data_IF_652785723935
#
_entry.id   IF_652785723935
#
_cell.length_a   1.000
_cell.length_b   1.000
_cell.length_c   1.000
_cell.angle_alpha   90.00
_cell.angle_beta   90.00
_cell.angle_gamma   90.00
#
_symmetry.space_group_name_H-M   'P 1'
#
loop_
_entity.id
_entity.type
_entity.pdbx_description
1 polymer ?
#
# COMPACT_ATOMS: atom_id res chain seq x y z
N UNK A 1 17.33 8.88 -2.80
CA UNK A 1 16.75 8.13 -4.29
C UNK A 1 16.57 8.63 -5.06
N UNK A 2 17.04 8.59 -6.25
CA UNK A 2 17.08 8.82 -7.44
C UNK A 2 15.68 8.12 -8.45
N UNK A 3 15.01 9.01 -8.70
CA UNK A 3 13.73 8.29 -9.58
C UNK A 3 14.56 8.52 -11.28
N UNK A 4 14.32 7.67 -12.51
CA UNK A 4 14.60 7.64 -13.29
C UNK A 4 13.49 8.25 -14.27
N UNK A 5 13.06 8.87 -15.10
CA UNK A 5 11.71 9.26 -15.98
C UNK A 5 11.24 10.73 -16.11
N UNK A 6 11.33 11.50 -15.01
CA UNK A 6 11.25 12.92 -15.34
C UNK A 6 11.81 13.61 -14.18
N UNK A 7 12.39 14.45 -14.36
CA UNK A 7 12.88 15.59 -13.68
C UNK A 7 11.56 15.91 -12.85
N UNK A 8 11.77 15.95 -11.59
CA UNK A 8 10.93 16.43 -10.57
C UNK A 8 11.87 17.32 -10.28
N UNK A 9 10.94 18.85 -10.38
CA UNK A 9 11.74 20.06 -9.96
C UNK A 9 12.16 20.07 -8.63
N UNK A 10 13.20 20.42 -8.07
CA UNK A 10 14.00 20.18 -6.64
C UNK A 10 13.97 21.09 -5.78
N UNK A 11 13.23 22.03 -6.50
CA UNK A 11 12.29 23.50 -5.19
C UNK A 11 10.67 22.97 -4.71
N UNK A 12 10.02 21.96 -5.41
CA UNK A 12 8.97 21.37 -4.69
C UNK A 12 9.71 21.09 -3.31
N UNK A 13 10.50 20.04 -3.35
CA UNK A 13 10.74 19.65 -1.76
C UNK A 13 11.71 20.43 -0.91
N UNK A 14 10.94 20.56 0.10
CA UNK A 14 11.46 21.55 0.93
C UNK A 14 12.69 20.81 1.77
N UNK A 15 12.55 19.61 1.58
CA UNK A 15 14.53 19.09 2.14
C UNK A 15 14.50 17.80 1.53
N UNK A 16 14.88 17.35 0.68
CA UNK A 16 15.80 15.94 -0.06
C UNK A 16 16.27 14.76 1.05
N UNK A 17 16.89 15.18 2.18
CA UNK A 17 17.47 14.57 3.39
C UNK A 17 16.54 13.85 4.17
N UNK A 18 15.10 14.38 3.93
CA UNK A 18 13.95 14.15 5.01
C UNK A 18 13.49 12.99 3.95
N UNK A 19 13.40 11.99 4.39
CA UNK A 19 12.72 10.40 3.55
C UNK A 19 11.44 11.01 3.31
N UNK A 20 11.01 10.76 2.17
CA UNK A 20 9.63 11.36 1.45
C UNK A 20 9.10 9.85 1.77
N UNK A 21 8.10 9.65 2.25
CA UNK A 21 6.96 8.12 2.86
C UNK A 21 5.87 8.37 1.74
N UNK A 22 5.96 9.67 1.87
CA UNK A 22 4.65 10.03 1.13
C UNK A 22 5.04 11.72 0.12
N UNK A 23 4.97 11.70 -1.41
CA UNK A 23 5.21 12.31 -2.29
C UNK A 23 3.86 13.33 -3.05
N UNK A 24 3.78 14.45 -2.46
CA UNK A 24 2.56 15.06 -3.12
C UNK A 24 2.63 15.52 -4.36
N UNK A 25 1.68 15.33 -5.45
CA UNK A 25 2.23 15.94 -6.96
C UNK A 25 0.45 16.92 -6.77
N UNK A 26 0.88 17.71 -8.01
CA UNK A 26 -0.23 19.05 -7.84
C UNK A 26 -1.09 18.30 -8.09
N UNK A 27 -1.41 17.05 -8.87
CA UNK A 27 -2.91 16.12 -9.18
C UNK A 27 -2.90 15.50 -8.24
N UNK A 28 -2.56 14.54 -7.82
CA UNK A 28 -2.30 12.87 -6.69
C UNK A 28 -1.10 13.17 -5.30
N UNK A 29 -1.30 12.19 -4.56
CA UNK A 29 -0.71 11.53 -3.46
C UNK A 29 -0.09 10.20 -4.06
N UNK A 30 1.44 10.21 -4.07
CA UNK A 30 2.14 8.67 -4.20
C UNK A 30 2.31 8.47 -3.42
N UNK A 31 2.33 6.67 -2.44
CA UNK A 31 3.16 6.30 -1.38
C UNK A 31 3.41 5.18 -1.66
N UNK A 32 5.07 4.82 -0.83
CA UNK A 32 5.48 3.54 -0.79
C UNK A 32 5.91 3.04 0.17
N UNK A 33 5.51 2.01 0.88
CA UNK A 33 5.88 0.87 2.01
C UNK A 33 6.82 0.31 1.65
N UNK A 34 7.37 -0.44 2.55
CA UNK A 34 8.22 -1.49 2.46
C UNK A 34 7.90 -2.27 3.86
N UNK A 35 7.80 -3.67 3.32
CA UNK A 35 7.77 -5.20 4.98
C UNK A 35 9.05 -5.53 4.52
N UNK A 36 10.17 -5.41 5.67
CA UNK A 36 11.38 -6.05 5.45
C UNK A 36 10.87 -7.53 6.54
N UNK A 37 12.00 -8.45 6.35
CA UNK A 37 12.07 -10.08 7.41
C UNK A 37 13.53 -9.90 7.68
N UNK A 38 13.77 -10.28 8.55
CA UNK A 38 15.32 -10.35 9.37
C UNK A 38 15.66 -11.86 9.54
N UNK A 39 14.55 -12.64 9.19
CA UNK A 39 14.86 -13.90 9.63
C UNK A 39 15.97 -14.64 9.33
N UNK A 40 16.84 -14.24 8.48
CA UNK A 40 18.51 -15.06 8.14
C UNK A 40 19.75 -13.76 8.25
N UNK A 41 19.82 -12.94 8.71
CA UNK A 41 20.90 -11.88 9.22
C UNK A 41 21.12 -10.89 8.05
N UNK A 42 20.19 -11.21 7.00
CA UNK A 42 20.53 -10.00 6.00
C UNK A 42 18.51 -9.72 5.85
N UNK A 43 18.79 -8.08 6.01
CA UNK A 43 17.32 -7.60 5.62
C UNK A 43 16.79 -7.88 4.64
N UNK A 44 15.86 -8.79 4.22
CA UNK A 44 14.72 -8.77 2.68
C UNK A 44 14.07 -8.29 2.96
N UNK A 45 13.31 -7.84 1.34
CA UNK A 45 12.36 -6.78 1.12
C UNK A 45 11.28 -8.23 0.43
N UNK A 46 10.21 -8.41 1.91
CA UNK A 46 9.06 -9.35 1.00
C UNK A 46 8.43 -8.31 0.42
N UNK A 47 7.63 -7.28 0.41
CA UNK A 47 6.33 -7.00 0.08
C UNK A 47 6.55 -5.29 0.10
N UNK A 48 6.80 -4.63 -1.15
CA UNK A 48 6.25 -3.20 -1.98
C UNK A 48 4.82 -3.07 -1.57
N UNK A 49 4.63 -2.02 -1.13
CA UNK A 49 3.26 -1.56 -1.29
C UNK A 49 2.96 0.22 -1.82
N UNK A 50 2.60 0.16 -3.22
CA UNK A 50 2.66 1.46 -3.70
C UNK A 50 1.21 2.31 -3.94
N UNK A 51 0.73 3.22 -3.33
CA UNK A 51 -0.71 3.79 -3.43
C UNK A 51 -0.41 5.10 -4.06
N UNK A 52 -1.24 5.42 -5.40
CA UNK A 52 -1.12 6.62 -6.05
C UNK A 52 -2.59 6.75 -6.01
N UNK A 53 -3.01 8.20 -4.91
CA UNK A 53 -4.35 8.66 -4.66
C UNK A 53 -4.99 9.55 -5.98
N UNK A 54 -5.78 9.61 -6.88
CA UNK A 54 -5.81 11.05 -7.39
C UNK A 54 -7.30 11.85 -6.38
N UNK A 55 -7.06 13.27 -7.29
CA UNK A 55 -8.12 13.92 -6.66
C UNK A 55 -9.99 13.40 -7.02
N UNK A 56 -10.55 13.61 -5.91
CA UNK A 56 -12.37 13.61 -6.25
C UNK A 56 -12.50 14.56 -7.71
N UNK A 57 -13.55 13.97 -8.00
CA UNK A 57 -13.91 13.80 -9.57
C UNK A 57 -13.08 13.56 -10.62
N UNK A 58 -11.75 12.77 -10.59
CA UNK A 58 -10.99 11.98 -11.43
C UNK A 58 -11.32 10.35 -11.70
N UNK A 59 -11.72 10.22 -13.06
CA UNK A 59 -11.96 9.24 -13.69
C UNK A 59 -10.61 8.42 -13.60
N UNK A 60 -10.10 7.12 -13.43
CA UNK A 60 -9.12 6.34 -13.73
C UNK A 60 -9.10 5.68 -15.32
N UNK A 61 -8.27 6.03 -15.84
CA UNK A 61 -8.54 4.90 -17.45
C UNK A 61 -7.08 4.45 -17.59
N UNK A 62 -6.46 4.18 -18.95
CA UNK A 62 -5.85 2.77 -19.23
C UNK A 62 -4.40 3.43 -18.69
N UNK A 63 -4.33 4.71 -19.27
CA UNK A 63 -2.99 5.61 -18.73
C UNK A 63 -2.74 5.72 -17.33
N UNK A 64 -3.18 5.89 -16.43
CA UNK A 64 -2.99 6.04 -15.24
C UNK A 64 -2.66 4.60 -14.74
N UNK A 65 -3.12 3.72 -15.12
CA UNK A 65 -3.08 1.69 -15.00
C UNK A 65 -1.57 1.72 -15.34
N UNK A 66 -1.68 2.45 -16.38
CA UNK A 66 -0.05 1.84 -17.29
C UNK A 66 0.84 2.55 -16.69
N UNK A 67 0.40 3.58 -15.94
CA UNK A 67 1.60 4.40 -15.40
C UNK A 67 2.06 3.70 -14.13
N UNK A 68 0.43 3.12 -13.36
CA UNK A 68 1.00 2.13 -11.83
C UNK A 68 1.78 0.60 -12.51
N UNK A 69 1.55 0.39 -13.64
CA UNK A 69 2.40 -0.46 -14.42
C UNK A 69 3.71 -0.67 -14.21
N UNK A 70 4.38 0.78 -15.12
CA UNK A 70 5.61 1.18 -15.02
C UNK A 70 6.34 1.02 -13.64
N UNK A 71 5.21 1.86 -12.81
CA UNK A 71 5.96 1.81 -11.41
C UNK A 71 6.23 -0.30 -10.60
N UNK A 72 5.98 -0.70 -10.76
CA UNK A 72 5.89 -1.82 -10.70
C UNK A 72 6.83 -2.57 -11.52
N UNK A 73 6.97 -2.52 -12.77
CA UNK A 73 8.33 -2.85 -13.38
C UNK A 73 9.78 -2.22 -13.25
N UNK A 74 9.79 -0.80 -12.88
CA UNK A 74 10.72 -0.02 -12.15
C UNK A 74 11.02 -0.64 -11.22
N UNK A 75 10.50 -1.12 -10.28
CA UNK A 75 10.94 -1.47 -8.81
C UNK A 75 11.38 -3.17 -8.96
N UNK A 76 10.96 -3.73 -9.65
CA UNK A 76 11.03 -5.11 -9.98
C UNK A 76 12.57 -5.75 -10.64
N UNK A 77 12.74 -4.29 -11.69
CA UNK A 77 14.50 -4.51 -12.41
C UNK A 77 14.91 -3.35 -11.00
N UNK A 78 14.61 -3.04 -10.50
CA UNK A 78 15.70 -2.20 -9.48
C UNK A 78 16.83 -2.94 -8.81
N UNK A 79 18.01 -3.07 -9.44
CA UNK A 79 19.13 -3.76 -8.91
C UNK A 79 19.70 -2.90 -7.96
N UNK A 80 19.29 -2.65 -6.59
CA UNK A 80 19.54 -2.11 -5.27
C UNK A 80 18.91 -2.99 -3.77
N UNK A 81 17.36 -3.55 -5.17
CA UNK A 81 16.66 -4.14 -3.93
C UNK A 81 17.16 -5.69 -3.77
N UNK A 82 17.32 -5.73 -2.43
CA UNK A 82 17.58 -7.11 -2.08
C UNK A 82 16.37 -8.19 -1.92
N UNK A 83 16.14 -8.82 -2.69
CA UNK A 83 15.40 -10.26 -3.07
C UNK A 83 14.72 -9.83 -3.72
N UNK A 84 13.43 -10.71 -4.03
CA UNK A 84 12.22 -10.79 -4.91
C UNK A 84 10.84 -10.34 -4.32
N UNK A 85 10.69 -9.08 -3.99
CA UNK A 85 9.43 -8.85 -3.17
C UNK A 85 8.39 -8.54 -3.94
N UNK A 86 7.40 -9.13 -3.12
CA UNK A 86 6.05 -8.90 -4.47
C UNK A 86 5.26 -7.49 -3.92
N UNK A 87 5.26 -6.61 -5.42
CA UNK A 87 4.89 -5.63 -5.47
C UNK A 87 2.89 -5.43 -5.40
N UNK A 88 2.61 -4.64 -4.63
CA UNK A 88 1.29 -4.32 -4.52
C UNK A 88 1.17 -3.01 -5.30
N UNK A 89 0.65 -2.45 -6.32
CA UNK A 89 -0.06 -1.09 -6.54
C UNK A 89 -1.18 -0.65 -6.46
N UNK A 90 -1.71 0.27 -5.83
CA UNK A 90 -3.61 0.46 -5.32
C UNK A 90 -3.07 2.08 -6.42
N UNK A 91 -4.28 2.07 -7.56
CA UNK A 91 -4.77 3.27 -7.73
C UNK A 91 -6.25 3.53 -7.34
N UNK A 92 -5.99 4.58 -6.60
CA UNK A 92 -6.74 5.26 -6.02
C UNK A 92 -8.10 6.74 -6.71
N UNK A 93 -8.96 6.73 -6.98
CA UNK A 93 -10.13 7.28 -7.41
C UNK A 93 -11.29 6.70 -7.21
N UNK A 94 -12.29 7.85 -8.00
CA UNK A 94 -13.85 7.69 -7.72
C UNK A 94 -14.44 7.17 -8.60
N UNK A 95 -13.72 7.09 -9.99
CA UNK A 95 -14.57 6.05 -11.20
C UNK A 95 -13.80 5.84 -11.70
N UNK A 96 -13.56 4.29 -12.79
CA UNK A 96 -13.25 3.92 -13.55
C UNK A 96 -14.01 3.75 -14.89
N UNK A 97 -13.22 4.16 -15.75
CA UNK A 97 -13.30 3.65 -17.37
C UNK A 97 -13.98 1.97 -17.48
N UNK A 98 -15.27 2.12 -18.42
CA UNK A 98 -15.61 0.51 -18.31
C UNK A 98 -15.02 -0.38 -18.93
N UNK A 99 -13.84 -0.10 -20.09
CA UNK A 99 -12.93 -0.12 -20.98
C UNK A 99 -11.52 -0.99 -20.18
N UNK A 100 -11.90 -0.86 -18.72
CA UNK A 100 -10.31 -0.78 -18.37
C UNK A 100 -10.60 -2.07 -17.23
N UNK A 101 -9.58 -3.54 -17.05
CA UNK A 101 -9.73 -4.74 -16.36
C UNK A 101 -9.28 -3.56 -14.86
N UNK A 102 -9.99 -3.87 -13.97
CA UNK A 102 -9.66 -3.35 -12.59
C UNK A 102 -8.28 -3.99 -11.93
N UNK A 103 -7.87 -4.58 -12.33
CA UNK A 103 -6.80 -5.68 -11.35
C UNK A 103 -6.11 -5.89 -13.31
N UNK A 104 -4.54 -6.03 -12.83
CA UNK A 104 -3.50 -6.60 -14.11
C UNK A 104 -2.45 -6.99 -12.95
N UNK A 105 -2.42 -8.20 -13.28
CA UNK A 105 -0.66 -8.62 -12.42
C UNK A 105 0.32 -8.75 -13.38
N UNK A 106 1.54 -8.54 -12.91
CA UNK A 106 2.67 -8.12 -13.95
C UNK A 106 3.67 -8.92 -13.46
N UNK A 107 4.62 -9.94 -14.32
CA UNK A 107 5.17 -10.96 -14.34
C UNK A 107 6.48 -10.42 -15.03
N UNK A 108 7.89 -11.17 -13.91
CA UNK A 108 8.81 -11.10 -15.16
C UNK A 108 9.36 -11.75 -16.12
N UNK A 109 10.50 -12.44 -16.56
CA UNK A 109 10.94 -12.22 -17.70
C UNK A 109 10.50 -14.01 -17.92
N UNK A 110 10.68 -14.78 -16.62
CA UNK A 110 10.51 -15.79 -16.82
C UNK A 110 8.82 -16.23 -16.28
N UNK A 111 8.10 -15.21 -16.53
CA UNK A 111 6.66 -15.91 -16.13
C UNK A 111 5.87 -15.97 -14.70
N UNK A 112 7.05 -15.33 -13.91
CA UNK A 112 6.60 -15.50 -12.27
C UNK A 112 5.94 -13.83 -11.87
N UNK A 113 4.56 -14.09 -11.58
CA UNK A 113 4.04 -13.23 -10.85
C UNK A 113 4.66 -12.60 -9.74
N UNK A 114 5.36 -11.32 -9.90
CA UNK A 114 5.75 -10.36 -8.59
C UNK A 114 5.25 -9.23 -8.19
N UNK A 115 4.40 -8.76 -9.24
CA UNK A 115 3.10 -7.37 -8.64
C UNK A 115 1.89 -7.47 -8.97
N UNK A 116 1.11 -6.96 -8.97
CA UNK A 116 -0.15 -6.53 -9.49
C UNK A 116 -0.38 -4.95 -9.13
N UNK A 117 -1.40 -4.83 -10.55
CA UNK A 117 -2.03 -2.98 -9.77
C UNK A 117 -3.43 -3.44 -10.00
N UNK A 118 -3.58 -2.51 -8.96
CA UNK A 118 -5.56 -2.98 -8.41
C UNK A 118 -6.47 -1.65 -8.42
N UNK A 119 -7.21 -1.00 -9.48
CA UNK A 119 -7.83 0.20 -9.19
C UNK A 119 -8.58 -0.22 -8.18
N UNK A 120 -8.99 0.50 -7.19
CA UNK A 120 -9.67 1.11 -5.86
C UNK A 120 -10.61 1.85 -6.21
N UNK A 121 -11.84 2.33 -5.48
CA UNK A 121 -12.84 3.09 -5.62
C UNK A 121 -12.61 3.44 -4.45
N UNK A 122 -12.81 4.93 -4.25
CA UNK A 122 -12.82 5.70 -3.06
C UNK A 122 -13.75 5.13 -2.14
N UNK A 123 -15.02 4.73 -2.74
CA UNK A 123 -16.19 4.39 -2.17
C UNK A 123 -16.34 2.41 -1.45
N UNK A 124 -15.16 1.84 -2.14
CA UNK A 124 -14.90 0.31 -1.96
C UNK A 124 -13.56 0.18 -0.75
N UNK A 125 -12.76 1.14 -0.50
CA UNK A 125 -11.96 1.55 0.60
C UNK A 125 -12.74 2.24 2.10
N UNK A 126 -13.54 2.85 2.16
CA UNK A 126 -14.42 3.01 2.87
C UNK A 126 -15.15 2.15 3.47
N UNK A 127 -16.31 1.37 2.35
CA UNK A 127 -17.11 0.33 2.65
C UNK A 127 -16.16 -0.82 3.84
N UNK A 128 -14.33 -1.27 3.13
CA UNK A 128 -13.90 -1.75 3.50
C UNK A 128 -13.60 -2.11 4.37
N UNK A 129 -13.10 -0.52 5.11
CA UNK A 129 -12.62 0.49 6.20
C UNK A 129 -14.23 -0.23 7.58
N UNK A 130 -14.85 0.09 7.05
CA UNK A 130 -16.01 0.19 7.75
C UNK A 130 -16.20 -1.37 8.15
N UNK A 131 -16.54 -2.40 7.31
CA UNK A 131 -16.43 -3.60 6.85
C UNK A 131 -15.35 -4.36 8.18
N UNK A 132 -14.82 -4.11 8.12
CA UNK A 132 -13.23 -3.89 9.03
C UNK A 132 -13.13 -3.85 10.25
N UNK A 133 -13.82 -2.72 10.77
CA UNK A 133 -14.10 -2.23 12.21
C UNK A 133 -15.43 -2.88 12.82
N UNK A 134 -16.20 -2.84 11.91
CA UNK A 134 -17.44 -3.84 12.67
C UNK A 134 -17.20 -5.14 13.02
N UNK A 135 -16.19 -6.03 12.24
CA UNK A 135 -15.74 -6.82 12.43
C UNK A 135 -14.48 -7.17 13.42
N UNK A 136 -13.68 -6.42 13.61
CA UNK A 136 -12.63 -6.08 14.79
C UNK A 136 -13.96 -5.59 16.16
N UNK A 137 -15.19 -4.75 16.45
CA UNK A 137 -15.91 -4.92 17.06
C UNK A 137 -16.76 -6.21 17.95
N UNK A 138 -17.03 -7.21 16.34
CA UNK A 138 -17.80 -8.02 17.04
C UNK A 138 -16.65 -9.08 17.65
N UNK A 139 -15.61 -9.04 17.05
CA UNK A 139 -14.63 -10.42 17.88
C UNK A 139 -13.45 -9.93 19.18
N UNK A 140 -13.96 -7.91 19.02
CA UNK A 140 -13.83 -8.17 20.84
C UNK A 140 -14.66 -8.62 21.54
N UNK A 141 -16.38 -8.20 21.13
CA UNK A 141 -17.36 -8.39 22.02
C UNK A 141 -17.13 -9.72 22.29
N UNK A 142 -17.43 -10.85 21.63
CA UNK A 142 -17.44 -12.27 21.81
C UNK A 142 -16.16 -12.68 22.41
N UNK A 143 -15.02 -12.36 22.37
CA UNK A 143 -13.47 -12.43 23.05
C UNK A 143 -14.08 -12.25 24.78
N UNK A 144 -14.50 -11.00 25.02
CA UNK A 144 -15.22 -10.50 26.52
C UNK A 144 -16.45 -10.67 26.85
N UNK A 145 -17.25 -11.04 26.03
CA UNK A 145 -18.53 -11.23 26.69
C UNK A 145 -18.71 -12.78 27.55
N UNK A 146 -17.07 -13.21 27.77
CA UNK A 146 -16.97 -14.20 28.32
C UNK A 146 -16.17 -13.75 29.92
N UNK A 147 -15.91 -12.75 29.82
CA UNK A 147 -15.00 -12.23 30.71
C UNK A 147 -16.14 -11.40 32.12
N UNK A 148 -15.97 -11.57 33.03
CA UNK A 148 -17.07 -10.82 34.20
C UNK A 148 -16.11 -10.05 34.40
N UNK A 149 -16.39 -8.46 35.07
CA UNK A 149 -15.77 -7.06 35.26
C UNK A 149 -14.51 -7.41 36.15
N UNK A 150 -15.03 -8.33 37.23
CA UNK A 150 -14.21 -9.06 38.02
C UNK A 150 -12.42 -10.13 37.77
N UNK A 151 -13.04 -10.59 36.47
CA UNK A 151 -11.72 -11.40 35.67
C UNK A 151 -10.25 -10.27 35.08
N UNK A 152 -11.48 -9.35 34.47
CA UNK A 152 -10.71 -8.38 33.83
C UNK A 152 -9.37 -7.28 34.53
N UNK A 153 -9.91 -7.08 35.81
CA UNK A 153 -9.21 -6.62 37.03
C UNK A 153 -8.40 -7.21 37.82
N UNK A 154 -8.53 -8.16 37.65
CA UNK A 154 -7.49 -9.65 38.36
C UNK A 154 -6.49 -9.49 36.56
N UNK A 155 -6.52 -9.74 35.88
CA UNK A 155 -5.05 -9.92 34.88
C UNK A 155 -4.50 -8.82 34.73
N UNK A 156 -5.20 -7.83 34.94
CA UNK A 156 -4.26 -6.65 34.67
C UNK A 156 -3.17 -6.04 35.91
N UNK A 157 -3.81 -7.10 37.18
CA UNK A 157 -2.99 -7.09 38.00
C UNK A 157 -1.10 -7.57 38.14
N UNK A 158 -1.57 -8.92 37.22
CA UNK A 158 -0.76 -9.61 37.12
C UNK A 158 0.55 -9.46 35.81
N UNK A 159 0.09 -8.14 35.21
CA UNK A 159 0.76 -7.70 34.15
C UNK A 159 2.04 -6.95 34.91
N UNK A 160 1.94 -6.17 35.80
CA UNK A 160 2.86 -5.26 36.68
C UNK A 160 3.57 -5.87 37.74
N UNK A 161 3.93 -6.59 37.99
CA UNK A 161 4.86 -7.32 38.65
C UNK A 161 5.64 -7.82 38.01
#
# INVERSE_FOLDING_TARGET
MRKVGKKIDRKLFNNNKKRPDIVVMGNSTFSINCINDIDTGISNIKKILIIELKRGGFKLGREERNQAVGYVEDFMNCGTIIGNPYINAFLLGESFSEKIQPIQAVSNENKVEMGKVQICLFSQIVDSSEKRLFNLRNKLSERYSEFTEQDILTTQKKIVI
#
